data_IF_717197049339
#
_entry.id   IF_717197049339
#
_cell.length_a   1.000
_cell.length_b   1.000
_cell.length_c   1.000
_cell.angle_alpha   90.00
_cell.angle_beta   90.00
_cell.angle_gamma   90.00
#
_symmetry.space_group_name_H-M   'P 1'
#
loop_
_entity.id
_entity.type
_entity.pdbx_description
1 polymer ?
#
# COMPACT_ATOMS: atom_id res chain seq x y z
N UNK A 1 19.42 26.12 -41.70
CA UNK A 1 18.05 25.64 -41.99
C UNK A 1 17.88 25.02 -40.48
N UNK A 2 16.55 24.79 -40.50
CA UNK A 2 15.56 24.01 -39.15
C UNK A 2 15.71 22.67 -39.67
N UNK A 3 15.73 21.57 -38.53
CA UNK A 3 16.14 20.51 -39.40
C UNK A 3 14.29 19.99 -39.03
N UNK A 4 14.17 19.37 -39.57
CA UNK A 4 12.22 18.95 -39.34
C UNK A 4 12.30 17.43 -38.96
N UNK A 5 13.23 16.84 -38.68
CA UNK A 5 13.44 15.21 -38.01
C UNK A 5 13.27 15.55 -36.52
N UNK A 6 12.17 14.40 -36.38
CA UNK A 6 12.36 13.84 -34.72
C UNK A 6 13.91 14.25 -34.04
N UNK A 7 13.92 14.67 -33.16
CA UNK A 7 15.10 15.09 -32.63
C UNK A 7 16.19 15.77 -33.31
N UNK A 8 15.77 16.80 -34.11
CA UNK A 8 17.07 16.74 -34.70
C UNK A 8 17.65 16.18 -35.61
N UNK A 9 17.29 14.87 -35.84
CA UNK A 9 18.01 13.68 -36.60
C UNK A 9 19.38 12.81 -35.91
N UNK A 10 19.01 12.77 -34.83
CA UNK A 10 19.47 12.26 -33.66
C UNK A 10 18.97 11.18 -33.40
N UNK A 11 19.76 10.11 -33.20
CA UNK A 11 19.39 8.57 -33.04
C UNK A 11 19.02 8.33 -31.46
N UNK A 12 17.67 8.74 -30.99
CA UNK A 12 17.55 8.58 -29.65
C UNK A 12 17.05 6.75 -29.30
N UNK A 13 17.07 6.64 -28.31
CA UNK A 13 17.07 5.49 -27.80
C UNK A 13 16.43 5.16 -26.45
N UNK A 14 14.89 5.00 -26.35
CA UNK A 14 13.59 4.98 -25.32
C UNK A 14 13.71 3.65 -24.82
N UNK A 15 14.50 3.49 -23.00
CA UNK A 15 13.85 2.03 -22.19
C UNK A 15 13.08 2.64 -21.46
N UNK A 16 12.19 1.28 -20.53
CA UNK A 16 11.12 1.29 -19.78
C UNK A 16 10.83 0.39 -19.99
N UNK A 17 9.63 0.42 -18.99
CA UNK A 17 8.42 -0.52 -18.95
C UNK A 17 7.35 0.30 -18.62
N UNK A 18 6.52 0.21 -20.05
CA UNK A 18 4.94 0.85 -20.06
C UNK A 18 4.30 0.47 -19.24
N UNK A 19 4.19 -0.91 -18.23
CA UNK A 19 3.06 -1.50 -17.72
C UNK A 19 3.38 -0.55 -16.10
N UNK A 20 4.60 0.45 -16.07
CA UNK A 20 4.73 1.08 -14.64
C UNK A 20 3.46 1.78 -14.98
N UNK A 21 3.59 2.95 -13.62
CA UNK A 21 2.08 3.83 -12.92
C UNK A 21 2.11 5.14 -14.21
N UNK A 22 1.07 5.19 -14.22
CA UNK A 22 1.13 6.46 -15.25
C UNK A 22 1.88 7.80 -14.51
N UNK A 23 1.70 8.84 -15.67
CA UNK A 23 2.63 9.90 -15.47
C UNK A 23 1.53 10.39 -14.32
N UNK A 24 2.72 11.44 -13.03
CA UNK A 24 1.56 12.16 -11.90
C UNK A 24 1.88 13.32 -12.53
N UNK A 25 0.26 13.67 -12.95
CA UNK A 25 -0.10 14.77 -12.45
C UNK A 25 -1.03 15.57 -12.08
N UNK A 26 -0.86 16.29 -10.94
CA UNK A 26 -1.85 17.28 -10.17
C UNK A 26 -3.15 17.45 -10.62
N UNK A 27 -4.05 17.85 -9.82
CA UNK A 27 -5.40 17.73 -10.50
C UNK A 27 -5.96 17.35 -11.82
N UNK A 28 -5.41 16.92 -12.41
CA UNK A 28 -5.71 16.00 -13.46
C UNK A 28 -6.68 15.20 -14.20
N UNK A 29 -7.52 14.64 -14.68
CA UNK A 29 -8.36 13.85 -15.17
C UNK A 29 -7.98 12.98 -15.84
N UNK A 30 -8.47 11.37 -15.40
CA UNK A 30 -8.03 10.15 -16.07
C UNK A 30 -8.14 10.30 -18.23
N UNK A 31 -8.64 10.98 -18.08
CA UNK A 31 -8.39 10.96 -19.80
C UNK A 31 -6.95 12.20 -20.03
N UNK A 32 -6.87 13.00 -19.25
CA UNK A 32 -5.70 13.79 -19.51
C UNK A 32 -4.22 13.46 -18.64
N UNK A 33 -4.33 12.46 -17.88
CA UNK A 33 -3.00 11.30 -17.47
C UNK A 33 -2.78 10.89 -18.53
N UNK A 34 -3.94 10.30 -19.22
CA UNK A 34 -3.89 9.35 -20.56
C UNK A 34 -2.87 9.71 -21.65
N UNK A 35 -3.63 11.01 -21.68
CA UNK A 35 -2.67 11.83 -23.04
C UNK A 35 -1.62 12.03 -22.59
N UNK A 36 -1.46 12.61 -21.29
CA UNK A 36 0.28 12.35 -21.37
C UNK A 36 1.31 11.67 -21.18
N UNK A 37 0.85 10.33 -21.31
CA UNK A 37 1.12 9.01 -21.53
C UNK A 37 2.45 8.85 -22.83
N UNK A 38 3.38 8.99 -22.88
CA UNK A 38 4.17 9.03 -24.17
C UNK A 38 4.22 8.19 -24.89
N UNK A 39 2.89 7.28 -25.50
CA UNK A 39 2.37 6.17 -25.95
C UNK A 39 1.34 7.00 -26.83
N UNK A 40 0.62 7.93 -26.05
CA UNK A 40 -0.40 9.05 -26.87
C UNK A 40 0.25 9.84 -27.74
N UNK A 41 1.62 10.26 -27.73
CA UNK A 41 2.39 11.42 -28.45
C UNK A 41 2.28 10.76 -30.03
N UNK A 42 2.62 11.84 -30.89
CA UNK A 42 2.92 11.57 -31.95
C UNK A 42 4.07 11.03 -32.42
N UNK A 43 5.06 11.31 -31.72
CA UNK A 43 6.21 10.61 -31.77
C UNK A 43 6.41 9.35 -31.95
N UNK A 44 5.38 9.00 -30.92
CA UNK A 44 5.63 7.20 -31.09
C UNK A 44 5.10 6.63 -32.49
N UNK A 45 4.53 6.76 -33.64
CA UNK A 45 4.40 6.41 -34.88
C UNK A 45 5.72 6.40 -35.29
N UNK A 46 6.80 7.36 -34.88
CA UNK A 46 7.98 7.28 -35.20
C UNK A 46 9.13 6.51 -35.23
N UNK A 47 8.84 5.67 -33.49
CA UNK A 47 9.48 4.80 -32.68
C UNK A 47 9.28 3.22 -33.23
N UNK A 48 10.71 2.61 -33.49
CA UNK A 48 10.75 1.33 -33.67
C UNK A 48 10.52 0.41 -32.30
N UNK A 49 9.24 -0.06 -31.91
CA UNK A 49 9.33 -0.85 -30.84
C UNK A 49 9.82 -2.45 -31.03
N UNK A 50 10.78 -2.60 -29.97
CA UNK A 50 11.39 -3.96 -29.45
C UNK A 50 10.93 -3.98 -27.89
N UNK A 51 10.24 -5.25 -27.99
CA UNK A 51 10.30 -6.15 -26.07
C UNK A 51 11.19 -6.79 -25.73
N UNK A 52 12.11 -6.26 -24.93
CA UNK A 52 13.07 -6.96 -24.43
C UNK A 52 12.23 -7.75 -22.83
N UNK A 53 12.75 -8.95 -23.00
CA UNK A 53 12.44 -10.00 -21.76
C UNK A 53 13.96 -10.06 -20.95
N UNK A 54 14.00 -9.15 -19.64
CA UNK A 54 14.96 -9.96 -19.28
C UNK A 54 15.01 -10.64 -18.02
N UNK A 55 15.63 -12.16 -18.33
CA UNK A 55 15.52 -12.93 -17.52
C UNK A 55 16.63 -13.07 -16.87
N UNK A 56 16.70 -13.23 -15.33
CA UNK A 56 17.66 -13.60 -14.46
C UNK A 56 18.32 -15.15 -14.57
N UNK A 57 19.36 -15.78 -14.46
CA UNK A 57 19.68 -16.94 -14.69
C UNK A 57 19.96 -17.14 -12.97
N UNK A 58 18.83 -17.88 -12.70
CA UNK A 58 19.44 -18.22 -11.49
C UNK A 58 19.98 -19.83 -11.58
N UNK A 59 20.82 -19.99 -10.61
CA UNK A 59 21.66 -21.02 -10.31
C UNK A 59 20.63 -22.38 -9.87
N UNK A 60 20.11 -22.05 -9.63
CA UNK A 60 19.33 -23.31 -8.86
C UNK A 60 17.77 -23.61 -9.50
N UNK A 61 18.14 -24.84 -10.24
CA UNK A 61 16.45 -25.09 -11.37
C UNK A 61 14.97 -25.23 -10.43
N UNK A 62 15.21 -25.82 -9.28
CA UNK A 62 13.70 -25.44 -8.63
C UNK A 62 13.20 -23.72 -8.30
N UNK A 63 14.34 -22.71 -7.73
CA UNK A 63 14.00 -21.28 -8.03
C UNK A 63 13.84 -21.12 -9.58
N UNK A 64 14.15 -21.61 -10.51
CA UNK A 64 14.17 -21.18 -11.87
C UNK A 64 12.61 -21.24 -12.22
N UNK A 65 11.96 -22.71 -11.71
CA UNK A 65 10.63 -22.76 -12.47
C UNK A 65 9.87 -21.87 -11.68
N UNK A 66 9.74 -22.00 -10.11
CA UNK A 66 8.97 -21.07 -9.28
C UNK A 66 8.71 -19.35 -9.96
N UNK A 67 10.04 -19.26 -9.99
CA UNK A 67 10.48 -17.48 -11.03
C UNK A 67 9.68 -17.42 -12.25
N UNK A 68 9.74 -18.54 -12.87
CA UNK A 68 9.10 -18.47 -14.28
C UNK A 68 8.01 -17.99 -14.14
N UNK A 69 7.40 -19.11 -13.31
CA UNK A 69 5.57 -18.57 -13.10
C UNK A 69 5.13 -17.61 -12.74
N UNK A 70 5.90 -17.52 -11.31
CA UNK A 70 5.57 -16.08 -11.13
C UNK A 70 5.86 -14.85 -11.78
N UNK A 71 6.74 -15.33 -13.00
CA UNK A 71 6.87 -14.14 -14.06
C UNK A 71 5.98 -14.17 -15.38
N UNK A 72 5.24 -15.65 -15.33
CA UNK A 72 4.08 -15.75 -16.62
C UNK A 72 2.92 -15.39 -15.76
N UNK A 73 2.80 -15.12 -14.56
CA UNK A 73 1.45 -14.75 -13.47
C UNK A 73 1.93 -13.35 -14.16
N UNK A 74 2.55 -12.61 -13.49
CA UNK A 74 3.15 -10.82 -13.87
C UNK A 74 2.54 -10.73 -15.62
N UNK A 75 3.25 -11.86 -16.32
CA UNK A 75 3.10 -11.63 -17.38
C UNK A 75 1.50 -11.15 -17.83
N UNK A 76 0.84 -11.86 -17.67
CA UNK A 76 -0.79 -11.79 -17.89
C UNK A 76 -1.38 -11.18 -17.32
N UNK A 77 -1.22 -10.75 -15.98
CA UNK A 77 -1.88 -9.42 -15.47
C UNK A 77 -1.39 -8.36 -16.44
N UNK A 78 -0.02 -8.38 -16.73
CA UNK A 78 0.57 -7.07 -17.11
C UNK A 78 0.22 -6.93 -18.97
N UNK A 79 -0.78 -7.87 -19.42
CA UNK A 79 -1.12 -8.29 -20.67
C UNK A 79 -3.02 -8.17 -21.15
N UNK A 80 -3.30 -8.04 -19.58
CA UNK A 80 -5.38 -8.15 -19.11
C UNK A 80 -5.15 -9.60 -19.72
N UNK A 81 -4.15 -10.61 -19.37
CA UNK A 81 -4.98 -12.27 -19.91
C UNK A 81 -5.34 -12.36 -18.50
N UNK A 82 -5.00 -12.17 -17.24
CA UNK A 82 -5.38 -13.18 -16.15
C UNK A 82 -6.65 -13.24 -15.85
N UNK A 83 -7.62 -14.34 -15.63
CA UNK A 83 -8.64 -14.47 -15.30
C UNK A 83 -9.53 -13.22 -14.12
N UNK A 84 -10.49 -12.47 -14.53
CA UNK A 84 -11.08 -11.51 -13.81
C UNK A 84 -12.31 -12.06 -12.86
N UNK A 85 -12.59 -11.87 -11.84
CA UNK A 85 -13.43 -12.25 -10.97
C UNK A 85 -14.86 -11.36 -10.86
N UNK A 86 -15.59 -12.45 -12.30
CA UNK A 86 -17.01 -11.88 -12.26
C UNK A 86 -17.91 -11.93 -11.21
N UNK A 87 -17.66 -12.15 -9.57
CA UNK A 87 -18.41 -12.07 -9.03
C UNK A 87 -18.24 -10.66 -8.24
N UNK A 88 -17.31 -9.98 -8.25
CA UNK A 88 -16.84 -8.35 -7.86
C UNK A 88 -17.14 -7.58 -8.66
N UNK A 89 -16.29 -7.55 -10.17
CA UNK A 89 -16.73 -6.67 -11.13
C UNK A 89 -15.51 -7.14 -12.40
N UNK A 90 -16.03 -6.59 -13.47
CA UNK A 90 -15.34 -6.93 -14.52
C UNK A 90 -13.50 -6.59 -15.05
N UNK A 91 -13.65 -5.37 -13.44
CA UNK A 91 -11.94 -5.32 -13.57
C UNK A 91 -10.98 -5.81 -12.62
N UNK A 92 -11.85 -6.65 -11.41
CA UNK A 92 -11.38 -7.57 -10.45
C UNK A 92 -10.63 -8.62 -10.82
N UNK A 93 -9.18 -9.09 -10.00
CA UNK A 93 -8.49 -10.36 -10.05
C UNK A 93 -8.73 -11.14 -8.75
N UNK A 94 -8.91 -12.06 -8.52
CA UNK A 94 -7.98 -13.01 -7.67
C UNK A 94 -6.77 -13.32 -7.38
N UNK A 95 -6.37 -12.51 -6.25
CA UNK A 95 -5.06 -12.97 -5.83
C UNK A 95 -4.97 -14.40 -5.55
N UNK A 96 -3.68 -14.87 -5.49
CA UNK A 96 -3.89 -16.60 -5.00
C UNK A 96 -3.51 -16.66 -3.48
N UNK A 97 -4.06 -17.11 -3.25
CA UNK A 97 -4.36 -17.83 -1.43
C UNK A 97 -3.18 -17.43 -0.77
N UNK A 98 -1.95 -18.17 -1.96
CA UNK A 98 -0.37 -18.21 -0.98
C UNK A 98 0.57 -16.78 -0.96
N UNK A 99 -0.34 -15.90 -1.92
CA UNK A 99 0.01 -14.29 -2.06
C UNK A 99 -0.15 -13.70 -0.96
N UNK A 100 -1.55 -14.36 -0.42
CA UNK A 100 -2.21 -13.71 0.99
C UNK A 100 -1.87 -14.02 2.81
N UNK A 101 -1.88 -12.97 3.21
CA UNK A 101 -1.32 -13.14 5.00
C UNK A 101 -3.40 -12.91 5.37
N UNK A 102 -3.26 -14.11 6.32
CA UNK A 102 -4.67 -13.99 7.18
C UNK A 102 -4.85 -13.59 8.46
N UNK A 103 -5.13 -12.67 9.16
CA UNK A 103 -5.08 -12.84 10.26
C UNK A 103 -5.63 -13.62 11.14
N UNK A 104 -5.15 -14.22 12.32
CA UNK A 104 -6.23 -15.01 13.19
C UNK A 104 -7.43 -14.85 13.55
N UNK A 105 -8.83 -15.46 13.73
CA UNK A 105 -9.86 -15.44 13.70
C UNK A 105 -10.08 -15.12 15.16
N UNK A 106 -11.30 -14.54 15.44
CA UNK A 106 -11.86 -13.68 16.60
C UNK A 106 -12.14 -15.23 17.26
N UNK A 107 -11.39 -15.33 18.47
CA UNK A 107 -12.07 -16.29 19.57
C UNK A 107 -13.23 -15.38 20.04
N UNK A 108 -14.05 -16.48 19.48
CA UNK A 108 -15.20 -16.09 20.06
C UNK A 108 -15.66 -16.16 21.80
N UNK A 109 -15.90 -14.59 22.40
CA UNK A 109 -16.17 -14.48 23.68
C UNK A 109 -16.74 -15.21 24.44
N UNK A 110 -16.40 -15.92 25.38
CA UNK A 110 -17.32 -17.09 25.87
C UNK A 110 -18.27 -16.21 26.84
N UNK A 111 -19.72 -16.33 26.04
CA UNK A 111 -21.09 -15.54 27.01
C UNK A 111 -20.77 -15.98 28.64
N UNK A 112 -20.26 -15.00 28.74
CA UNK A 112 -20.62 -14.89 30.63
C UNK A 112 -22.01 -14.68 31.05
N UNK A 113 -22.77 -15.68 31.23
CA UNK A 113 -24.12 -15.92 32.12
C UNK A 113 -23.71 -14.64 32.92
N UNK A 114 -24.36 -13.56 33.56
CA UNK A 114 -24.05 -12.82 34.18
C UNK A 114 -25.58 -13.25 34.74
N UNK A 115 -25.31 -14.03 36.37
CA UNK A 115 -26.47 -14.53 36.91
C UNK A 115 -27.40 -13.07 37.39
N UNK A 116 -28.13 -12.72 36.70
CA UNK A 116 -29.44 -11.37 37.41
C UNK A 116 -30.44 -12.42 38.50
N UNK A 117 -30.12 -12.07 39.69
CA UNK A 117 -30.69 -12.66 40.81
C UNK A 117 -32.28 -12.29 40.32
N UNK A 118 -33.25 -13.32 40.68
CA UNK A 118 -34.43 -13.07 39.79
C UNK A 118 -35.87 -13.20 41.43
N UNK A 119 -36.19 -12.06 41.45
CA UNK A 119 -37.71 -12.20 42.45
C UNK A 119 -38.31 -11.28 41.31
N UNK A 120 -39.62 -12.30 41.66
CA UNK A 120 -41.09 -11.84 41.13
C UNK A 120 -41.29 -11.40 39.88
N UNK A 121 -41.97 -12.68 39.31
CA UNK A 121 -43.21 -12.85 38.95
C UNK A 121 -43.60 -12.28 37.83
N UNK A 122 -43.73 -12.15 36.34
CA UNK A 122 -44.61 -11.83 35.14
C UNK A 122 -44.44 -12.65 34.10
N UNK A 123 -45.85 -13.46 33.68
CA UNK A 123 -45.46 -14.48 32.63
C UNK A 123 -44.86 -15.08 31.88
N UNK A 124 -44.75 -15.99 31.31
CA UNK A 124 -43.61 -17.28 30.71
C UNK A 124 -44.26 -16.60 29.02
N UNK A 125 -42.41 -16.52 28.53
CA UNK A 125 -42.71 -15.78 27.57
C UNK A 125 -42.83 -16.80 26.23
N UNK A 126 -43.16 -16.61 25.43
CA UNK A 126 -43.58 -17.71 24.35
C UNK A 126 -42.03 -18.00 23.18
N UNK A 127 -42.34 -19.39 23.99
CA UNK A 127 -40.71 -20.19 22.94
C UNK A 127 -39.94 -19.92 22.01
N UNK A 128 -38.76 -19.44 22.89
CA UNK A 128 -37.48 -18.96 22.33
C UNK A 128 -36.87 -19.90 21.41
N UNK A 129 -37.78 -21.31 20.36
CA UNK A 129 -37.24 -21.96 19.80
C UNK A 129 -36.39 -22.02 18.26
N UNK A 130 -36.11 -20.70 17.58
CA UNK A 130 -35.85 -21.10 16.49
C UNK A 130 -34.75 -19.51 16.47
N UNK A 131 -33.37 -19.68 17.62
CA UNK A 131 -32.13 -18.59 17.08
C UNK A 131 -32.56 -17.53 18.12
N UNK A 132 -31.51 -17.24 18.26
CA UNK A 132 -30.87 -16.05 19.11
C UNK A 132 -30.55 -14.94 17.81
N UNK A 133 -31.14 -13.91 17.33
CA UNK A 133 -30.85 -12.63 17.11
C UNK A 133 -28.85 -11.99 16.81
N UNK A 134 -28.62 -12.71 15.86
CA UNK A 134 -27.03 -11.75 16.22
C UNK A 134 -27.49 -10.34 16.13
N UNK A 135 -27.25 -10.33 17.33
CA UNK A 135 -26.68 -8.38 17.59
C UNK A 135 -25.70 -8.30 17.49
N UNK A 136 -25.27 -7.22 16.57
CA UNK A 136 -23.55 -6.72 16.25
C UNK A 136 -23.66 -6.18 17.49
N UNK A 137 -21.99 -7.04 18.14
CA UNK A 137 -21.25 -5.73 19.08
C UNK A 137 -21.61 -4.56 18.77
N UNK A 138 -22.28 -4.27 20.29
CA UNK A 138 -21.86 -2.46 20.57
C UNK A 138 -20.69 -1.67 20.83
N UNK A 139 -20.32 -1.27 19.36
CA UNK A 139 -19.40 -0.63 19.27
C UNK A 139 -19.54 -0.03 18.39
N UNK A 140 -19.09 1.50 17.86
CA UNK A 140 -19.48 2.46 17.36
C UNK A 140 -19.48 1.64 15.97
N UNK A 141 -19.90 1.65 14.36
CA UNK A 141 -19.65 1.11 12.99
C UNK A 141 -17.84 1.30 13.40
N UNK A 142 -17.65 2.66 12.93
CA UNK A 142 -15.97 2.89 12.89
C UNK A 142 -15.18 2.58 13.93
N UNK A 143 -15.22 2.11 15.33
CA UNK A 143 -13.88 1.55 15.66
C UNK A 143 -13.77 -0.13 15.67
N UNK A 144 -15.14 -0.53 14.90
CA UNK A 144 -15.30 -1.78 14.66
C UNK A 144 -13.99 -2.29 13.45
N UNK A 145 -14.57 -1.35 12.53
CA UNK A 145 -13.58 -0.97 11.23
C UNK A 145 -12.18 -1.18 11.47
N UNK A 146 -12.12 0.21 12.51
CA UNK A 146 -10.50 0.52 12.82
C UNK A 146 -10.01 -0.58 13.59
N UNK A 147 -10.33 -1.59 14.74
CA UNK A 147 -9.88 -2.42 15.21
C UNK A 147 -9.87 -3.35 13.99
N UNK A 148 -10.63 -4.38 13.29
CA UNK A 148 -10.38 -4.57 12.07
C UNK A 148 -9.10 -4.32 11.05
N UNK A 149 -8.72 -3.10 10.82
CA UNK A 149 -8.14 -2.56 10.07
C UNK A 149 -6.35 -2.90 10.68
N UNK A 150 -6.94 -2.70 11.80
CA UNK A 150 -5.31 -2.81 13.23
C UNK A 150 -4.49 -4.13 12.65
N UNK A 151 -5.73 -4.93 12.83
CA UNK A 151 -5.45 -6.38 13.00
C UNK A 151 -4.95 -7.08 11.76
N UNK A 152 -5.63 -6.40 10.71
CA UNK A 152 -4.91 -6.94 9.51
C UNK A 152 -3.67 -5.77 9.42
N UNK A 153 -3.06 -5.24 9.08
CA UNK A 153 -2.06 -4.44 9.80
C UNK A 153 -1.02 -5.99 10.76
N UNK A 154 -1.49 -5.61 11.80
CA UNK A 154 -0.41 -6.13 12.55
C UNK A 154 -0.02 -7.65 11.60
N UNK A 155 -1.07 -8.74 11.36
CA UNK A 155 -0.02 -9.70 10.65
C UNK A 155 -0.10 -9.41 9.90
N UNK A 156 0.07 -8.45 9.16
CA UNK A 156 1.22 -8.69 7.61
C UNK A 156 2.35 -7.93 8.60
N UNK A 157 2.41 -7.15 9.09
CA UNK A 157 3.72 -6.83 9.87
C UNK A 157 4.33 -8.02 10.55
N UNK A 158 4.02 -8.91 11.22
CA UNK A 158 4.24 -10.04 11.49
C UNK A 158 4.75 -11.06 10.77
N UNK A 159 4.29 -11.19 9.71
CA UNK A 159 4.58 -11.86 8.52
C UNK A 159 5.74 -11.44 7.95
N UNK A 160 5.94 -9.98 7.85
CA UNK A 160 6.75 -9.12 6.77
C UNK A 160 8.33 -8.90 7.80
N UNK A 161 8.57 -8.98 8.83
CA UNK A 161 9.34 -8.19 9.98
C UNK A 161 9.06 -9.22 11.06
N UNK A 162 8.75 -10.33 11.42
CA UNK A 162 8.91 -11.68 12.41
C UNK A 162 10.00 -11.60 13.31
N UNK A 163 9.38 -10.86 14.32
CA UNK A 163 10.44 -10.77 15.75
C UNK A 163 10.92 -9.35 15.52
N UNK A 164 10.05 -8.00 15.45
CA UNK A 164 10.70 -6.85 15.45
C UNK A 164 10.44 -6.34 16.35
N UNK A 165 9.79 -7.29 17.50
CA UNK A 165 9.89 -6.91 19.01
C UNK A 165 10.92 -7.06 19.76
N UNK A 166 11.76 -7.81 19.43
CA UNK A 166 14.04 -8.24 19.75
C UNK A 166 14.45 -7.22 19.78
N UNK A 167 15.15 -7.48 20.79
CA UNK A 167 16.26 -6.75 21.45
C UNK A 167 17.30 -7.18 20.38
N UNK A 168 18.46 -5.98 19.54
CA UNK A 168 19.44 -6.21 18.85
C UNK A 168 19.15 -6.82 17.37
N UNK A 169 18.64 -6.51 16.75
CA UNK A 169 18.02 -6.83 15.24
C UNK A 169 19.46 -6.18 14.07
N UNK A 170 19.82 -7.08 13.48
CA UNK A 170 20.82 -6.54 12.90
C UNK A 170 20.64 -5.91 11.75
N UNK A 171 21.31 -5.03 11.07
CA UNK A 171 21.24 -4.13 9.99
C UNK A 171 20.44 -4.83 8.64
N UNK A 172 21.25 -5.94 8.53
CA UNK A 172 20.70 -7.03 7.40
C UNK A 172 19.01 -7.35 7.02
N UNK A 173 18.62 -7.33 8.64
CA UNK A 173 17.18 -7.23 9.04
C UNK A 173 16.41 -6.86 8.00
N UNK A 174 16.65 -5.38 8.16
CA UNK A 174 15.48 -4.47 7.50
C UNK A 174 16.04 -4.11 5.88
N UNK A 175 17.05 -4.96 5.35
CA UNK A 175 17.27 -4.68 4.32
C UNK A 175 16.97 -4.93 3.50
N UNK A 176 16.44 -6.46 3.73
CA UNK A 176 15.87 -7.65 2.75
C UNK A 176 13.81 -7.31 2.84
N UNK A 177 13.84 -6.35 3.44
CA UNK A 177 12.29 -6.82 3.47
C UNK A 177 11.14 -5.28 3.29
N UNK A 178 10.16 -5.06 2.97
CA UNK A 178 9.69 -3.83 2.34
C UNK A 178 8.11 -3.98 2.70
N UNK A 179 7.23 -3.26 3.25
CA UNK A 179 5.81 -2.81 2.98
C UNK A 179 5.83 -2.28 2.11
N UNK A 180 4.79 -2.11 1.07
CA UNK A 180 4.38 -1.28 0.20
C UNK A 180 3.19 -1.05 0.78
N UNK A 181 2.67 0.17 0.41
CA UNK A 181 1.02 0.92 0.45
C UNK A 181 0.90 1.73 -0.28
N UNK A 182 -0.76 1.50 -0.90
CA UNK A 182 -0.96 2.57 -1.88
C UNK A 182 -1.07 4.25 -1.97
N UNK A 183 -0.89 4.52 -0.47
CA UNK A 183 -1.05 5.92 -0.13
C UNK A 183 0.13 6.68 1.28
N UNK A 184 0.51 7.91 0.94
CA UNK A 184 1.13 8.29 1.97
C UNK A 184 0.83 8.14 3.70
N UNK A 185 -0.73 8.46 3.74
CA UNK A 185 -1.36 8.03 5.28
C UNK A 185 -1.09 6.15 5.69
N UNK A 186 -1.09 5.36 4.66
CA UNK A 186 -1.10 4.14 4.64
C UNK A 186 -0.05 4.06 5.33
N UNK A 187 1.34 4.17 4.47
CA UNK A 187 2.62 4.30 4.66
C UNK A 187 2.61 4.75 6.30
N UNK A 188 2.52 6.05 6.72
CA UNK A 188 2.69 6.40 8.08
C UNK A 188 1.89 5.98 8.87
N UNK A 189 0.93 5.18 9.00
CA UNK A 189 0.45 4.20 9.82
C UNK A 189 1.06 3.44 10.20
N UNK A 190 1.66 1.90 9.27
CA UNK A 190 2.10 1.03 8.95
C UNK A 190 3.50 1.63 10.12
N UNK A 191 4.46 2.39 9.29
CA UNK A 191 5.35 2.74 9.72
C UNK A 191 5.56 3.59 11.34
N UNK A 192 4.15 3.90 11.84
CA UNK A 192 4.44 4.31 13.36
C UNK A 192 4.08 3.45 14.01
N UNK A 193 3.38 2.09 13.52
CA UNK A 193 3.17 0.78 14.34
C UNK A 193 4.61 0.13 14.39
N UNK A 194 5.26 0.07 13.18
CA UNK A 194 6.15 -0.86 13.15
C UNK A 194 7.23 0.32 14.46
N UNK A 195 7.58 1.71 14.44
CA UNK A 195 7.98 1.85 15.25
C UNK A 195 8.08 2.32 16.59
N UNK A 196 6.76 2.15 17.21
CA UNK A 196 6.09 1.91 18.49
C UNK A 196 6.58 0.03 18.84
N UNK A 197 7.06 -0.75 18.19
CA UNK A 197 7.38 -2.11 18.34
C UNK A 197 8.75 -2.34 18.26
N UNK A 198 9.41 -1.06 17.88
CA UNK A 198 11.16 -1.34 17.90
C UNK A 198 11.82 -0.99 19.02
N UNK A 199 12.41 -1.83 19.84
CA UNK A 199 13.46 -1.35 21.20
C UNK A 199 14.62 -0.07 20.50
N UNK A 200 14.70 0.67 21.16
CA UNK A 200 16.61 1.78 20.98
C UNK A 200 15.90 2.88 21.18
N UNK A 201 16.95 3.58 21.52
CA UNK A 201 17.36 5.13 21.38
C UNK A 201 16.65 5.99 20.04
N UNK A 202 15.51 6.51 20.53
CA UNK A 202 14.83 7.44 19.70
C UNK A 202 15.74 8.85 19.36
N UNK A 203 16.12 9.40 18.17
CA UNK A 203 16.97 10.39 17.47
C UNK A 203 15.68 11.26 16.34
N UNK A 204 15.19 12.64 17.14
CA UNK A 204 14.59 13.32 16.50
C UNK A 204 15.58 14.37 15.36
N UNK A 205 14.79 14.13 13.86
CA UNK A 205 15.98 15.01 12.85
C UNK A 205 15.02 15.82 12.73
N UNK A 206 15.69 17.32 12.88
CA UNK A 206 14.94 18.80 12.58
C UNK A 206 14.66 18.60 11.19
N UNK A 207 14.25 19.49 10.33
CA UNK A 207 14.53 19.53 8.80
C UNK A 207 14.95 21.52 9.21
N UNK A 208 15.88 22.37 8.02
CA UNK A 208 15.90 23.41 8.16
C UNK A 208 15.57 24.13 6.92
N UNK A 209 14.57 24.97 6.86
CA UNK A 209 13.82 24.89 5.70
C UNK A 209 13.55 26.76 5.75
N UNK A 210 14.39 27.00 4.87
CA UNK A 210 14.96 28.45 4.38
C UNK A 210 14.44 28.54 3.05
N UNK A 211 13.63 29.97 2.92
CA UNK A 211 12.95 31.07 1.58
C UNK A 211 14.64 31.49 1.42
N UNK A 212 14.92 30.82 -0.19
CA UNK A 212 15.91 31.27 -0.87
C UNK A 212 15.13 32.29 -1.74
N UNK A 213 15.35 33.54 -2.11
CA UNK A 213 15.15 34.24 -2.90
C UNK A 213 13.52 35.82 -2.64
N UNK A 214 13.59 35.92 -1.21
CA UNK A 214 12.62 36.23 -0.69
C UNK A 214 12.79 38.07 -0.52
N UNK A 215 12.37 38.88 -0.49
CA UNK A 215 12.46 40.12 0.14
C UNK A 215 12.52 39.90 1.56
N UNK A 216 11.27 39.80 2.32
CA UNK A 216 11.37 39.07 4.04
C UNK A 216 11.13 37.74 4.02
N UNK A 217 12.48 37.33 5.28
CA UNK A 217 12.31 35.92 5.70
C UNK A 217 11.44 35.81 6.18
N UNK A 218 11.02 36.36 6.80
CA UNK A 218 9.34 36.23 7.85
C UNK A 218 8.05 35.90 6.97
N UNK A 219 8.09 36.10 5.75
CA UNK A 219 6.93 35.75 4.62
C UNK A 219 6.10 35.02 5.15
N UNK A 220 6.51 33.92 5.67
CA UNK A 220 5.69 32.89 6.09
C UNK A 220 6.00 32.38 7.43
N UNK A 221 4.82 32.25 8.01
CA UNK A 221 5.07 31.63 9.86
C UNK A 221 5.71 30.35 9.95
N UNK A 222 6.55 29.73 10.60
CA UNK A 222 6.84 29.00 10.93
C UNK A 222 6.05 27.93 11.48
N UNK A 223 4.95 27.59 11.75
CA UNK A 223 3.74 27.24 11.47
C UNK A 223 3.15 26.54 10.01
N UNK A 224 3.54 27.28 8.92
CA UNK A 224 2.83 27.05 7.60
C UNK A 224 4.25 26.32 7.23
N UNK A 225 5.55 26.26 7.23
CA UNK A 225 6.20 25.57 6.96
C UNK A 225 6.26 24.14 7.84
N UNK A 226 6.02 24.15 8.82
CA UNK A 226 5.77 23.17 9.55
C UNK A 226 4.51 21.94 8.96
N UNK A 227 3.95 22.49 8.25
CA UNK A 227 2.81 21.98 7.58
C UNK A 227 3.13 21.63 6.59
N UNK A 228 4.38 21.50 5.48
CA UNK A 228 4.49 20.99 4.43
C UNK A 228 5.47 19.53 4.57
N UNK A 229 4.62 19.08 3.89
CA UNK A 229 4.84 17.32 4.24
C UNK A 229 5.35 16.83 3.08
N UNK A 230 6.56 16.62 2.24
CA UNK A 230 6.77 16.62 1.11
C UNK A 230 7.01 14.90 0.72
N UNK A 231 6.38 14.40 0.07
CA UNK A 231 6.39 12.70 -0.25
C UNK A 231 8.01 12.31 -0.21
N UNK A 232 7.69 10.93 0.59
CA UNK A 232 9.25 10.30 0.48
C UNK A 232 10.11 10.46 1.40
N UNK A 233 10.23 12.29 2.29
CA UNK A 233 10.88 12.33 3.17
C UNK A 233 10.05 11.99 4.60
N UNK A 234 10.86 11.94 6.23
CA UNK A 234 10.35 11.56 7.67
C UNK A 234 9.27 13.13 7.69
N UNK A 235 8.42 13.24 8.73
CA UNK A 235 7.55 14.21 8.98
C UNK A 235 8.89 15.37 9.17
N UNK A 236 8.67 16.44 8.81
CA UNK A 236 9.38 17.11 9.13
C UNK A 236 9.07 18.60 9.92
N UNK A 237 9.73 18.70 10.73
CA UNK A 237 9.52 19.97 11.74
C UNK A 237 10.30 21.14 11.40
N UNK A 238 10.03 21.93 10.74
CA UNK A 238 11.05 23.14 10.25
C UNK A 238 11.17 24.44 11.78
N UNK A 239 12.64 24.66 11.91
CA UNK A 239 12.73 25.61 13.05
C UNK A 239 13.28 27.16 12.18
#
# INVERSE_FOLDING_TARGET
MKNEEPFGGKVMVFSGDHCQILPIRKDATRAETIAACFKSSPLWEHLRQKICVFGRPTPNPASAAELAEFSEFLLQIGEDRYPVNQDISENDICIPRDMCVFPEPREAVPIVEEHRDDDNDMETPPNFNLLPDIEPLAGDSDEIEEDRRARNINALVDAVYPGVDGDNLPDKYFVERAILAPTNTSVRRINNMISERITGDTKEYLSIDSLEGVADPNMFELEFLNLLNFSGTPPIKSF
#
